data_IF_154273570935
#
_entry.id   IF_154273570935
#
_cell.length_a   1.000
_cell.length_b   1.000
_cell.length_c   1.000
_cell.angle_alpha   90.00
_cell.angle_beta   90.00
_cell.angle_gamma   90.00
#
_symmetry.space_group_name_H-M   'P 1'
#
loop_
_entity.id
_entity.type
_entity.pdbx_description
1 polymer ?
#
# COMPACT_ATOMS: atom_id res chain seq x y z
N UNK A 1 24.13 26.97 -8.03
CA UNK A 1 23.11 25.42 -7.95
C UNK A 1 21.75 25.99 -8.37
N UNK A 2 21.39 25.91 -9.29
CA UNK A 2 20.00 26.06 -9.14
C UNK A 2 19.41 24.82 -8.68
N UNK A 3 18.35 25.55 -7.44
CA UNK A 3 17.22 24.57 -6.89
C UNK A 3 16.11 24.58 -7.49
N UNK A 4 16.36 23.08 -8.35
CA UNK A 4 14.94 22.71 -9.29
C UNK A 4 14.01 22.12 -7.89
N UNK A 5 13.06 23.50 -8.47
CA UNK A 5 11.60 23.36 -7.65
C UNK A 5 10.84 22.35 -8.62
N UNK A 6 11.00 21.01 -7.83
CA UNK A 6 10.32 19.88 -8.49
C UNK A 6 8.78 20.48 -8.09
N UNK A 7 8.25 20.45 -8.96
CA UNK A 7 6.31 20.72 -8.94
C UNK A 7 5.54 19.77 -7.86
N UNK A 8 5.20 20.35 -6.76
CA UNK A 8 4.55 18.87 -6.41
C UNK A 8 3.37 17.73 -7.15
N UNK A 9 3.14 18.53 -8.21
CA UNK A 9 2.21 17.43 -9.06
C UNK A 9 2.84 16.61 -9.54
N UNK A 10 4.09 16.87 -10.02
CA UNK A 10 5.36 16.32 -10.62
C UNK A 10 5.39 15.23 -9.63
N UNK A 11 5.66 15.17 -8.33
CA UNK A 11 6.12 13.90 -7.51
C UNK A 11 4.46 13.16 -6.99
N UNK A 12 3.81 13.58 -7.03
CA UNK A 12 2.42 12.99 -6.94
C UNK A 12 1.79 12.08 -8.28
N UNK A 13 2.26 12.46 -9.48
CA UNK A 13 2.66 11.29 -10.54
C UNK A 13 3.11 10.45 -10.91
N UNK A 14 4.56 10.70 -10.06
CA UNK A 14 5.55 9.65 -10.02
C UNK A 14 5.19 8.65 -9.13
N UNK A 15 4.49 9.05 -8.09
CA UNK A 15 4.01 8.33 -7.03
C UNK A 15 2.91 7.36 -7.81
N UNK A 16 2.20 7.51 -8.06
CA UNK A 16 0.64 7.29 -8.89
C UNK A 16 1.13 6.02 -9.67
N UNK A 17 2.50 6.41 -10.76
CA UNK A 17 3.04 5.38 -11.35
C UNK A 17 3.62 4.28 -11.06
N UNK A 18 4.42 4.89 -9.57
CA UNK A 18 5.24 3.64 -9.18
C UNK A 18 4.05 2.59 -8.64
N UNK A 19 2.98 3.24 -8.12
CA UNK A 19 1.91 2.59 -7.32
C UNK A 19 1.05 1.25 -8.21
N UNK A 20 1.21 1.94 -9.52
CA UNK A 20 0.11 1.28 -10.55
C UNK A 20 1.42 0.21 -11.92
N UNK A 21 2.29 0.45 -11.36
CA UNK A 21 3.36 -0.55 -12.52
C UNK A 21 3.58 -1.30 -11.04
N UNK A 22 3.69 -1.37 -9.47
CA UNK A 22 3.82 -2.29 -8.27
C UNK A 22 2.63 -3.09 -8.29
N UNK A 23 1.63 -2.49 -8.19
CA UNK A 23 -0.12 -3.03 -9.04
C UNK A 23 0.29 -4.22 -9.93
N UNK A 24 0.35 -3.75 -10.88
CA UNK A 24 0.37 -4.32 -12.14
C UNK A 24 1.21 -5.65 -12.56
N UNK A 25 2.69 -5.51 -11.70
CA UNK A 25 3.63 -6.56 -11.28
C UNK A 25 2.80 -7.70 -10.70
N UNK A 26 2.31 -7.22 -9.46
CA UNK A 26 1.66 -7.78 -8.39
C UNK A 26 0.60 -8.89 -9.17
N UNK A 27 -0.21 -8.43 -10.14
CA UNK A 27 -1.44 -8.90 -10.68
C UNK A 27 -0.64 -9.83 -11.33
N UNK A 28 0.39 -9.56 -12.46
CA UNK A 28 1.06 -10.56 -13.58
C UNK A 28 1.75 -11.45 -12.47
N UNK A 29 2.43 -11.48 -11.75
CA UNK A 29 3.22 -12.55 -11.10
C UNK A 29 2.47 -12.69 -9.08
N UNK A 30 1.26 -13.10 -8.98
CA UNK A 30 1.32 -13.25 -7.67
C UNK A 30 2.38 -14.20 -7.19
N UNK A 31 2.84 -14.78 -7.41
CA UNK A 31 4.00 -15.74 -6.94
C UNK A 31 5.19 -15.01 -6.40
N UNK A 32 5.36 -14.20 -7.34
CA UNK A 32 6.60 -12.71 -6.29
C UNK A 32 6.88 -13.05 -4.82
N UNK A 33 8.19 -13.63 -4.85
CA UNK A 33 9.01 -14.46 -3.39
C UNK A 33 8.27 -12.65 -2.73
N UNK A 34 6.99 -12.95 -1.92
CA UNK A 34 7.35 -11.56 -1.28
C UNK A 34 8.19 -11.27 0.24
N UNK A 35 8.64 -10.76 0.02
CA UNK A 35 10.08 -10.04 1.10
C UNK A 35 9.79 -10.75 2.57
N UNK A 36 10.64 -11.92 2.54
CA UNK A 36 10.13 -12.39 3.79
C UNK A 36 10.65 -11.41 5.30
N UNK A 37 11.38 -10.69 4.69
CA UNK A 37 11.56 -9.44 5.97
C UNK A 37 10.99 -8.41 6.25
N UNK A 38 10.36 -8.07 5.35
CA UNK A 38 9.01 -6.95 5.38
C UNK A 38 8.08 -7.28 4.84
N UNK A 39 6.58 -7.41 5.75
CA UNK A 39 5.71 -7.63 5.25
C UNK A 39 4.56 -7.84 6.76
N UNK A 40 3.44 -7.78 6.78
CA UNK A 40 2.03 -7.80 7.05
C UNK A 40 2.67 -9.27 8.16
N UNK A 41 2.54 -8.63 9.60
CA UNK A 41 2.87 -9.59 10.58
C UNK A 41 1.74 -9.58 12.09
N UNK A 42 0.89 -10.61 11.85
CA UNK A 42 -0.24 -10.81 12.62
C UNK A 42 0.31 -12.38 13.58
N UNK A 43 -0.72 -12.44 14.54
CA UNK A 43 -0.81 -13.96 14.90
C UNK A 43 -1.31 -15.21 14.13
N UNK A 44 -2.40 -14.86 13.24
CA UNK A 44 -2.60 -15.80 11.79
C UNK A 44 -1.42 -15.89 11.09
N UNK A 45 -0.96 -14.71 10.75
CA UNK A 45 0.39 -14.41 9.44
C UNK A 45 1.51 -15.74 10.26
N UNK A 46 1.43 -16.05 11.42
CA UNK A 46 2.74 -16.68 12.20
C UNK A 46 2.35 -18.14 11.92
N UNK A 47 1.53 -18.78 11.94
CA UNK A 47 0.95 -20.00 12.16
C UNK A 47 1.82 -20.79 10.87
N UNK A 48 1.29 -20.35 9.48
CA UNK A 48 2.38 -20.84 8.89
C UNK A 48 2.70 -20.13 7.64
N UNK A 49 3.97 -20.37 6.82
CA UNK A 49 4.24 -20.11 5.46
C UNK A 49 3.79 -19.43 4.64
N UNK A 50 2.36 -20.36 4.20
CA UNK A 50 0.93 -19.91 3.48
C UNK A 50 0.53 -19.07 3.89
N UNK A 51 -0.15 -19.08 5.24
CA UNK A 51 -1.13 -18.10 5.97
C UNK A 51 0.27 -16.45 5.49
N UNK A 52 1.23 -16.75 5.82
CA UNK A 52 2.05 -15.26 5.51
C UNK A 52 1.92 -14.61 3.92
N UNK A 53 2.25 -16.05 3.41
CA UNK A 53 2.15 -15.24 1.61
C UNK A 53 0.79 -15.26 1.40
N UNK A 54 -0.23 -15.33 2.00
CA UNK A 54 -1.67 -14.82 1.41
C UNK A 54 -2.26 -13.77 2.29
N UNK A 55 -1.60 -13.47 3.24
CA UNK A 55 -1.81 -12.29 4.27
C UNK A 55 -0.87 -10.87 3.67
N UNK A 56 -0.19 -11.56 3.04
CA UNK A 56 0.92 -10.07 2.23
C UNK A 56 -0.12 -10.23 0.90
N UNK A 57 -0.61 -11.05 0.05
CA UNK A 57 -1.24 -11.27 -0.93
C UNK A 57 -2.54 -9.96 -0.90
N UNK A 58 -2.82 -10.71 0.18
CA UNK A 58 -4.28 -9.40 0.79
C UNK A 58 -3.79 -7.95 0.95
N UNK A 59 -2.59 -7.72 1.63
CA UNK A 59 -2.47 -6.38 2.33
C UNK A 59 -2.04 -5.76 0.65
N UNK A 60 -0.67 -6.26 -0.15
CA UNK A 60 -0.25 -5.84 -1.32
C UNK A 60 -1.55 -5.17 -2.65
N UNK A 61 -2.69 -6.84 -2.77
CA UNK A 61 -4.41 -6.65 -3.00
C UNK A 61 -4.87 -5.24 -2.95
N UNK A 62 -4.77 -5.49 -2.00
CA UNK A 62 -6.09 -4.08 -1.63
C UNK A 62 -4.97 -2.76 -0.93
N UNK A 63 -4.29 -2.72 -0.66
CA UNK A 63 -3.38 -1.58 -0.05
C UNK A 63 -2.93 -0.50 -1.33
N UNK A 64 -2.12 -1.28 -2.37
CA UNK A 64 -2.13 -0.57 -3.52
C UNK A 64 -2.82 0.07 -4.26
N UNK A 65 -4.02 -0.73 -4.57
CA UNK A 65 -5.46 0.51 -5.36
C UNK A 65 -5.81 1.88 -3.94
N UNK A 66 -5.89 1.10 -2.61
CA UNK A 66 -5.80 2.15 -1.95
C UNK A 66 -4.96 3.73 -2.24
N UNK A 67 -3.50 3.44 -2.17
CA UNK A 67 -2.74 4.35 -2.14
C UNK A 67 -2.72 5.15 -3.15
N UNK A 68 -2.97 4.59 -4.55
CA UNK A 68 -3.52 4.79 -5.73
C UNK A 68 -4.90 6.05 -5.89
N UNK A 69 -5.60 5.79 -5.40
CA UNK A 69 -6.67 6.29 -5.28
C UNK A 69 -6.69 7.66 -4.45
N UNK A 70 -6.17 7.44 -3.42
CA UNK A 70 -5.64 7.94 -1.96
C UNK A 70 -4.97 9.15 -2.78
N UNK A 71 -3.63 9.21 -3.73
CA UNK A 71 -2.54 10.16 -4.30
C UNK A 71 -3.92 10.32 -5.45
N UNK A 72 -4.47 9.79 -6.17
CA UNK A 72 -5.66 11.00 -6.73
C UNK A 72 -6.27 11.82 -5.98
N UNK A 73 -6.78 11.37 -5.65
CA UNK A 73 -7.89 12.25 -4.51
C UNK A 73 -6.85 13.43 -3.74
N UNK A 74 -5.74 13.37 -3.39
CA UNK A 74 -4.40 14.04 -3.07
C UNK A 74 -4.29 15.21 -4.08
N UNK A 75 -4.15 14.69 -5.35
CA UNK A 75 -3.69 15.74 -6.77
C UNK A 75 -4.72 16.56 -7.32
N UNK A 76 -6.67 16.41 -7.13
CA UNK A 76 -7.23 17.32 -7.13
C UNK A 76 -7.77 17.86 -6.16
N UNK A 77 -7.66 17.57 -5.10
CA UNK A 77 -8.31 18.06 -3.59
C UNK A 77 -6.79 17.56 -2.65
N UNK A 78 -5.94 19.05 -2.28
CA UNK A 78 -5.29 18.55 -1.48
C UNK A 78 -5.26 18.52 -0.07
N UNK A 79 -5.16 17.40 0.44
CA UNK A 79 -5.50 17.00 1.70
C UNK A 79 -4.29 17.65 2.56
N UNK A 80 -4.81 17.98 3.77
CA UNK A 80 -3.26 17.98 4.94
C UNK A 80 -2.86 17.23 5.20
N UNK A 81 -1.42 17.56 5.63
CA UNK A 81 -0.81 16.22 6.30
C UNK A 81 -1.53 15.73 7.54
N UNK A 82 -2.52 16.60 7.93
CA UNK A 82 -3.16 15.84 9.61
C UNK A 82 -4.15 14.86 9.01
N UNK A 83 -4.63 14.91 8.21
CA UNK A 83 -6.05 14.09 7.30
C UNK A 83 -5.43 13.16 6.75
N UNK A 84 -4.29 13.38 5.70
CA UNK A 84 -3.69 12.10 5.21
C UNK A 84 -3.54 11.62 6.49
N UNK A 85 -2.68 12.00 7.38
CA UNK A 85 -2.32 10.95 8.47
C UNK A 85 -2.88 10.21 8.99
N UNK A 86 -4.46 10.85 9.02
CA UNK A 86 -5.51 9.86 9.66
C UNK A 86 -6.01 8.49 9.14
N UNK A 87 -6.02 9.11 7.76
CA UNK A 87 -6.67 8.36 6.68
C UNK A 87 -5.69 6.78 6.53
N UNK A 88 -4.09 7.19 6.84
CA UNK A 88 -2.85 6.08 6.70
C UNK A 88 -3.09 5.34 8.03
N UNK A 89 -3.37 5.77 8.85
CA UNK A 89 -3.67 5.14 10.03
C UNK A 89 -4.45 4.67 10.03
N UNK A 90 -5.78 4.98 10.08
CA UNK A 90 -7.12 4.16 10.29
C UNK A 90 -7.20 3.39 8.71
N UNK A 91 -6.68 3.00 7.83
CA UNK A 91 -6.66 2.29 6.86
C UNK A 91 -5.25 1.22 7.28
N UNK A 92 -4.44 1.85 7.77
CA UNK A 92 -3.52 0.37 8.22
C UNK A 92 -3.81 -0.32 9.43
N UNK A 93 -4.85 -0.06 10.07
CA UNK A 93 -5.88 -0.49 11.34
C UNK A 93 -6.88 -1.50 10.67
N UNK A 94 -7.74 -1.03 9.59
CA UNK A 94 -9.01 -1.48 9.31
C UNK A 94 -8.45 -3.06 8.24
N UNK A 95 -6.96 -2.41 7.51
CA UNK A 95 -6.70 -3.61 6.60
C UNK A 95 -6.33 -4.64 7.44
N UNK A 96 -5.42 -4.64 8.72
CA UNK A 96 -5.29 -5.38 9.76
C UNK A 96 -6.23 -6.57 9.99
N UNK A 97 -7.23 -5.71 10.72
CA UNK A 97 -8.49 -6.05 10.98
C UNK A 97 -8.94 -7.33 9.91
N UNK A 98 -9.40 -6.81 9.01
CA UNK A 98 -9.63 -7.27 7.97
C UNK A 98 -8.59 -8.84 7.54
N UNK A 99 -7.43 -8.63 7.20
CA UNK A 99 -6.54 -9.80 7.15
C UNK A 99 -6.62 -10.67 8.43
N UNK A 100 -6.76 -10.11 9.30
CA UNK A 100 -6.92 -11.03 10.57
C UNK A 100 -8.20 -12.23 10.85
N UNK A 101 -9.76 -11.59 10.66
CA UNK A 101 -10.32 -12.25 10.15
C UNK A 101 -10.82 -13.27 9.04
N UNK A 102 -9.61 -12.99 7.94
CA UNK A 102 -9.95 -14.03 6.70
C UNK A 102 -8.41 -14.64 7.03
N UNK A 103 -7.69 -15.40 8.03
CA UNK A 103 -6.52 -16.17 8.42
C UNK A 103 -6.96 -16.66 9.77
N UNK A 104 -7.84 -16.28 10.96
CA UNK A 104 -7.95 -16.86 11.76
C UNK A 104 -9.59 -18.05 11.78
#
# INVERSE_FOLDING_TARGET
MKEENIDMNSIESIILIVLIVAWGIYMVDPTHKVSRWVGYRSEGTRTSLANWKRAQKMFYGISIPFFAVLVLINYFIPLSNLVAAFIIVGWAVAIMIIIEIHLG
#
